data_IF_484548009709
#
_entry.id   IF_484548009709
#
_cell.length_a   1.000
_cell.length_b   1.000
_cell.length_c   1.000
_cell.angle_alpha   90.00
_cell.angle_beta   90.00
_cell.angle_gamma   90.00
#
_symmetry.space_group_name_H-M   'P 1'
#
loop_
_entity.id
_entity.type
_entity.pdbx_description
1 polymer ?
#
# COMPACT_ATOMS: atom_id res chain seq x y z
N UNK A 1 -7.16 4.96 33.04
CA UNK A 1 -6.70 6.31 32.47
C UNK A 1 -5.95 5.83 30.96
N UNK A 2 -6.42 6.23 30.13
CA UNK A 2 -5.65 5.59 28.63
C UNK A 2 -4.71 7.14 28.62
N UNK A 3 -3.14 7.22 28.82
CA UNK A 3 -2.53 7.97 28.38
C UNK A 3 -2.18 8.09 27.11
N UNK A 4 -2.45 9.48 26.80
CA UNK A 4 -2.62 10.33 25.47
C UNK A 4 -1.04 10.31 25.64
N UNK A 5 -0.69 9.20 24.61
CA UNK A 5 0.88 9.75 24.05
C UNK A 5 1.27 10.93 23.35
N UNK A 6 1.80 11.57 23.86
CA UNK A 6 1.98 12.92 22.79
C UNK A 6 2.94 12.64 21.93
N UNK A 7 2.25 12.93 20.95
CA UNK A 7 2.53 13.34 19.65
C UNK A 7 3.68 13.73 18.83
N UNK A 8 4.93 12.98 18.41
CA UNK A 8 5.95 13.92 18.21
C UNK A 8 6.09 15.01 17.39
N UNK A 9 6.96 16.02 17.00
CA UNK A 9 7.28 17.00 16.63
C UNK A 9 7.21 15.93 14.95
N UNK A 10 8.25 15.24 14.87
CA UNK A 10 8.23 14.09 13.26
C UNK A 10 6.85 13.54 12.62
N UNK A 11 6.18 13.07 13.92
CA UNK A 11 5.23 12.62 13.69
C UNK A 11 3.95 13.67 13.42
N UNK A 12 3.94 14.30 14.04
CA UNK A 12 2.95 15.45 13.58
C UNK A 12 3.22 15.95 12.02
N UNK A 13 4.22 16.58 12.07
CA UNK A 13 4.61 17.04 10.32
C UNK A 13 4.78 15.75 9.33
N UNK A 14 4.18 14.55 9.74
CA UNK A 14 4.52 13.11 8.63
C UNK A 14 2.63 12.91 8.74
N UNK A 15 1.93 13.19 9.64
CA UNK A 15 0.30 13.29 9.59
C UNK A 15 -0.11 14.07 9.06
N UNK A 16 0.55 15.93 9.21
CA UNK A 16 0.13 16.52 8.10
C UNK A 16 0.56 16.62 6.54
N UNK A 17 1.63 16.06 6.28
CA UNK A 17 2.00 15.63 5.28
C UNK A 17 1.24 14.61 4.61
N UNK A 18 1.22 13.50 4.87
CA UNK A 18 0.27 12.17 4.90
C UNK A 18 -0.87 12.23 4.40
N UNK A 19 -1.85 13.58 5.07
CA UNK A 19 -3.28 14.43 4.52
C UNK A 19 -3.09 14.62 3.55
N UNK A 20 -2.15 15.65 3.15
CA UNK A 20 -2.07 16.62 2.30
C UNK A 20 -1.81 15.56 0.94
N UNK A 21 -0.73 14.78 1.49
CA UNK A 21 -0.38 14.13 0.17
C UNK A 21 -1.44 13.18 -0.55
N UNK A 22 -2.41 12.70 0.30
CA UNK A 22 -3.58 11.69 0.06
C UNK A 22 -4.60 12.86 -0.69
N UNK A 23 -4.89 13.54 -0.48
CA UNK A 23 -6.12 14.63 -0.60
C UNK A 23 -6.19 15.52 -1.78
N UNK A 24 -4.18 15.81 -2.05
CA UNK A 24 -4.80 17.03 -3.21
C UNK A 24 -3.08 16.38 -3.91
N UNK A 25 -2.47 15.61 -3.94
CA UNK A 25 -1.06 14.69 -4.59
C UNK A 25 0.19 15.30 -4.05
N UNK A 26 1.11 14.77 -3.98
CA UNK A 26 2.81 15.31 -4.23
C UNK A 26 2.71 16.46 -4.29
N UNK A 27 2.51 16.29 -5.96
CA UNK A 27 3.21 17.26 -7.06
C UNK A 27 2.30 19.10 -6.22
N UNK A 28 0.97 18.74 -6.04
CA UNK A 28 0.51 20.09 -5.43
C UNK A 28 0.49 20.51 -4.00
N UNK A 29 1.03 19.52 -2.95
CA UNK A 29 1.32 19.88 -1.76
C UNK A 29 3.10 20.77 -1.38
N UNK A 30 2.88 21.56 -1.26
CA UNK A 30 3.71 22.57 -1.03
C UNK A 30 4.34 22.51 0.27
N UNK A 31 5.78 22.58 0.35
CA UNK A 31 6.65 22.47 1.78
C UNK A 31 5.96 23.32 2.80
N UNK A 32 6.04 24.79 2.41
CA UNK A 32 5.07 25.87 3.34
C UNK A 32 3.92 25.76 3.51
N UNK A 33 3.41 24.96 2.83
CA UNK A 33 1.76 24.53 3.34
C UNK A 33 1.64 23.77 4.04
N UNK A 34 2.48 22.70 4.14
CA UNK A 34 2.88 21.43 4.95
C UNK A 34 3.40 22.27 6.40
N UNK A 35 4.29 23.16 6.47
CA UNK A 35 4.77 24.02 7.96
C UNK A 35 3.33 24.62 8.21
N UNK A 36 2.81 25.58 7.76
CA UNK A 36 1.60 26.25 7.64
C UNK A 36 0.42 25.88 8.47
N UNK A 37 0.36 24.30 8.03
CA UNK A 37 -0.97 23.24 8.42
C UNK A 37 -0.34 22.89 9.57
N UNK A 38 0.96 22.13 9.69
CA UNK A 38 1.55 21.57 10.97
C UNK A 38 1.98 22.73 12.38
N UNK A 39 1.38 24.00 11.72
CA UNK A 39 2.26 25.35 12.97
C UNK A 39 3.04 24.87 13.29
N UNK A 40 4.62 24.79 12.95
CA UNK A 40 5.88 24.74 13.20
C UNK A 40 6.80 25.54 12.14
N UNK A 41 7.58 25.63 13.26
CA UNK A 41 8.81 26.70 12.33
C UNK A 41 9.73 26.01 11.27
N UNK A 42 9.91 26.14 10.21
CA UNK A 42 10.82 25.93 8.50
C UNK A 42 12.07 24.95 9.09
N UNK A 43 12.30 25.65 10.37
CA UNK A 43 14.07 24.55 10.56
C UNK A 43 13.28 23.51 11.29
N UNK A 44 12.51 23.45 12.01
CA UNK A 44 11.80 22.03 12.61
C UNK A 44 11.60 21.41 11.70
N UNK A 45 10.47 21.47 10.33
CA UNK A 45 10.38 20.41 9.56
C UNK A 45 11.33 20.01 8.83
N UNK A 46 12.87 21.15 8.20
CA UNK A 46 13.95 20.40 7.62
C UNK A 46 14.72 19.85 8.69
N UNK A 47 15.12 20.23 10.22
CA UNK A 47 15.32 19.00 10.71
C UNK A 47 14.75 17.77 11.19
N UNK A 48 13.66 17.59 10.60
CA UNK A 48 12.94 16.08 11.00
C UNK A 48 13.25 15.58 9.70
N UNK A 49 13.12 16.01 8.43
CA UNK A 49 13.17 15.67 6.79
C UNK A 49 13.69 16.74 6.43
N UNK A 50 14.89 17.09 5.93
CA UNK A 50 15.76 17.44 4.92
C UNK A 50 15.39 17.73 4.12
N UNK A 51 14.64 17.02 2.97
CA UNK A 51 14.17 17.48 2.01
C UNK A 51 12.57 17.09 1.85
N UNK A 52 11.92 17.65 0.92
CA UNK A 52 10.18 16.69 0.19
C UNK A 52 10.20 15.69 0.37
N UNK A 53 11.44 15.20 -0.63
CA UNK A 53 11.82 13.78 -0.90
C UNK A 53 11.83 13.15 0.16
N UNK A 54 12.29 12.92 1.18
CA UNK A 54 12.96 12.74 2.58
C UNK A 54 11.10 12.11 3.24
N UNK A 55 10.27 13.35 3.31
CA UNK A 55 9.22 13.14 3.57
C UNK A 55 7.71 12.48 2.88
N UNK A 56 8.31 12.56 1.50
CA UNK A 56 7.52 11.78 0.55
C UNK A 56 8.46 10.23 1.11
N UNK A 57 9.13 9.78 1.38
CA UNK A 57 9.41 8.44 1.30
C UNK A 57 8.89 7.94 2.81
N UNK A 58 8.78 9.06 3.70
CA UNK A 58 8.52 8.34 4.79
C UNK A 58 6.52 8.38 4.90
N UNK A 59 6.13 8.89 4.38
CA UNK A 59 4.44 8.95 3.72
C UNK A 59 4.58 7.56 3.32
N UNK A 60 5.39 7.06 2.18
CA UNK A 60 5.24 5.67 1.67
C UNK A 60 5.62 4.63 2.50
N UNK A 61 6.40 4.80 3.66
CA UNK A 61 6.37 3.59 4.61
C UNK A 61 5.50 4.01 5.41
N UNK A 62 4.90 4.65 6.26
CA UNK A 62 3.83 4.90 6.67
C UNK A 62 2.45 4.08 6.02
N UNK A 63 1.82 4.90 5.00
CA UNK A 63 1.29 3.76 4.35
C UNK A 63 1.02 2.68 4.03
N UNK A 64 2.72 2.32 3.78
CA UNK A 64 2.33 1.01 3.54
C UNK A 64 2.47 -0.28 5.35
N UNK A 65 2.75 0.46 6.09
CA UNK A 65 2.24 -0.21 7.32
C UNK A 65 1.00 -0.43 8.08
N UNK A 66 0.36 1.27 7.59
CA UNK A 66 -1.20 0.90 8.05
C UNK A 66 -1.78 -0.06 7.13
N UNK A 67 -1.52 -0.02 5.78
CA UNK A 67 -1.83 -1.03 4.88
C UNK A 67 -1.83 -2.15 5.63
N UNK A 68 0.04 -2.81 5.74
CA UNK A 68 0.22 -4.23 6.43
C UNK A 68 -0.95 -4.65 7.52
N UNK A 69 -1.05 -3.59 8.55
CA UNK A 69 -1.32 -3.54 9.82
C UNK A 69 -2.92 -3.99 9.83
N UNK A 70 -3.70 -3.34 8.62
CA UNK A 70 -4.88 -3.60 8.80
C UNK A 70 -5.01 -4.88 7.65
N UNK A 71 -4.05 -5.35 7.02
CA UNK A 71 -4.23 -7.21 6.57
C UNK A 71 -3.91 -7.93 7.80
N UNK A 72 -2.88 -7.75 8.50
CA UNK A 72 -2.88 -8.55 9.27
C UNK A 72 -4.04 -8.54 9.93
N UNK A 73 -4.76 -7.99 11.02
CA UNK A 73 -6.51 -7.74 11.77
C UNK A 73 -7.08 -8.60 10.59
N UNK A 74 -7.28 -8.15 9.48
CA UNK A 74 -8.40 -8.84 8.53
C UNK A 74 -7.61 -10.64 8.38
N UNK A 75 -6.91 -11.13 8.81
CA UNK A 75 -6.36 -12.20 8.72
C UNK A 75 -6.11 -13.27 9.73
N UNK A 76 -6.13 -12.06 11.34
CA UNK A 76 -6.55 -12.72 12.15
C UNK A 76 -7.11 -14.51 12.21
N UNK A 77 -6.78 -15.36 12.70
CA UNK A 77 -7.65 -16.12 12.96
C UNK A 77 -7.59 -17.24 11.57
N UNK A 78 -6.89 -16.74 10.52
CA UNK A 78 -7.23 -17.62 8.77
C UNK A 78 -5.54 -17.78 8.92
N UNK A 79 -6.00 -19.37 8.90
CA UNK A 79 -4.64 -20.38 9.02
C UNK A 79 -4.39 -21.01 7.35
N UNK A 80 -5.23 -21.26 7.19
CA UNK A 80 -5.24 -21.45 5.46
C UNK A 80 -4.63 -20.19 4.42
N UNK A 81 -4.01 -20.62 4.03
CA UNK A 81 -2.78 -19.82 2.80
C UNK A 81 -4.09 -19.58 1.57
N UNK A 82 -4.70 -20.58 0.95
CA UNK A 82 -5.96 -19.97 0.10
C UNK A 82 -6.82 -19.12 0.41
N UNK A 83 -7.17 -19.13 1.77
CA UNK A 83 -8.54 -18.35 2.01
C UNK A 83 -7.89 -16.75 2.61
N UNK A 84 -6.39 -17.06 3.29
CA UNK A 84 -5.67 -15.77 3.11
C UNK A 84 -5.56 -15.07 1.87
N UNK A 85 -4.97 -15.38 0.90
CA UNK A 85 -5.15 -14.58 -0.27
C UNK A 85 -6.47 -14.19 -0.86
N UNK A 86 -7.52 -15.16 -0.72
CA UNK A 86 -8.90 -14.75 -1.24
C UNK A 86 -9.23 -13.55 -0.20
N UNK A 87 -8.73 -13.65 1.22
CA UNK A 87 -9.21 -12.59 2.11
C UNK A 87 -8.39 -11.00 2.10
N UNK A 88 -6.96 -11.04 1.16
CA UNK A 88 -6.65 -9.89 0.86
C UNK A 88 -7.46 -9.61 -0.13
N UNK A 89 -7.87 -9.45 -1.53
CA UNK A 89 -8.59 -9.10 -1.75
C UNK A 89 -10.00 -8.33 -1.78
N UNK A 90 -10.41 -8.96 -0.36
CA UNK A 90 -11.61 -8.37 0.49
C UNK A 90 -11.16 -7.26 1.27
N UNK A 91 -10.22 -7.68 1.94
CA UNK A 91 -9.39 -6.06 2.90
C UNK A 91 -9.51 -5.30 2.11
N UNK A 92 -8.16 -5.37 0.66
CA UNK A 92 -8.27 -4.75 -0.62
C UNK A 92 -9.57 -3.65 -0.97
N UNK A 93 -10.19 -4.03 -1.19
CA UNK A 93 -11.59 -3.33 -1.85
C UNK A 93 -12.68 -3.01 -0.03
N UNK A 94 -12.13 -3.37 0.74
CA UNK A 94 -12.91 -2.81 2.04
C UNK A 94 -11.94 -0.92 2.12
N UNK A 95 -10.27 -1.50 2.02
CA UNK A 95 -9.81 0.19 2.12
C UNK A 95 -9.63 1.05 1.04
N UNK A 96 -10.07 0.48 -0.88
CA UNK A 96 -10.68 1.23 -1.47
C UNK A 96 -11.30 2.17 -1.46
N UNK A 97 -12.79 1.37 -0.71
CA UNK A 97 -14.47 1.98 -0.54
C UNK A 97 -13.77 3.31 0.83
N UNK A 98 -13.24 3.37 1.96
CA UNK A 98 -13.12 3.67 3.07
C UNK A 98 -12.40 5.38 2.40
N UNK A 99 -11.19 4.98 1.45
CA UNK A 99 -10.40 5.84 0.90
C UNK A 99 -11.12 6.53 0.12
N UNK A 100 -12.21 6.71 -0.65
CA UNK A 100 -12.55 7.31 -1.81
C UNK A 100 -12.11 6.76 -2.87
N UNK A 101 -11.86 5.43 -3.20
CA UNK A 101 -10.62 4.70 -4.11
C UNK A 101 -9.45 5.81 -4.78
N UNK A 102 -9.06 5.76 -3.48
CA UNK A 102 -7.65 6.97 -3.80
C UNK A 102 -6.43 5.55 -4.46
N UNK A 103 -6.60 4.59 -4.15
CA UNK A 103 -5.78 3.33 -5.05
C UNK A 103 -4.69 2.89 -4.29
N UNK A 104 -3.33 3.43 -4.66
CA UNK A 104 -2.25 2.77 -4.34
C UNK A 104 -1.04 3.88 -4.49
N UNK A 105 -0.74 3.88 -3.15
CA UNK A 105 -0.10 5.28 -2.61
C UNK A 105 1.50 5.56 -3.74
N UNK A 106 1.89 4.04 -4.10
CA UNK A 106 3.40 3.86 -4.61
C UNK A 106 2.88 4.28 -5.96
N UNK A 107 1.60 3.62 -6.52
CA UNK A 107 1.52 3.82 -7.93
C UNK A 107 1.04 5.18 -8.38
N UNK A 108 0.43 5.83 -7.15
CA UNK A 108 0.47 7.21 -7.22
C UNK A 108 1.26 8.40 -6.90
N UNK A 109 2.33 8.29 -6.65
CA UNK A 109 3.14 8.88 -6.88
C UNK A 109 4.22 8.86 -7.67
N UNK A 110 4.44 7.63 -8.72
CA UNK A 110 5.17 6.95 -9.45
C UNK A 110 4.17 8.13 -10.79
N UNK A 111 3.01 8.09 -10.76
CA UNK A 111 2.31 8.89 -11.82
C UNK A 111 2.44 9.91 -11.84
N UNK A 112 2.94 10.59 -10.47
CA UNK A 112 2.72 12.45 -10.41
C UNK A 112 4.01 12.83 -11.05
N UNK A 113 5.64 12.06 -10.40
CA UNK A 113 6.57 11.93 -10.45
C UNK A 113 6.94 10.87 -11.98
N UNK A 114 6.94 11.34 -13.20
CA UNK A 114 8.08 10.67 -14.06
C UNK A 114 9.62 10.81 -13.90
N UNK A 115 9.93 11.99 -13.36
CA UNK A 115 11.39 12.09 -13.25
C UNK A 115 11.46 12.24 -11.52
N UNK A 116 11.63 11.13 -11.08
CA UNK A 116 11.74 10.86 -9.32
C UNK A 116 13.30 10.62 -9.09
N UNK A 117 13.83 10.99 -7.82
CA UNK A 117 14.57 11.03 -7.53
C UNK A 117 15.26 9.80 -7.07
N UNK A 118 16.08 8.74 -7.03
CA UNK A 118 16.59 7.58 -6.27
C UNK A 118 15.79 7.13 -5.18
N UNK A 119 15.65 8.04 -4.20
CA UNK A 119 15.40 7.46 -2.64
C UNK A 119 13.86 7.23 -2.95
N UNK A 120 12.88 7.85 -3.61
CA UNK A 120 11.75 7.33 -4.09
C UNK A 120 11.67 6.31 -4.66
N UNK A 121 12.48 6.16 -5.91
CA UNK A 121 12.27 5.00 -6.80
C UNK A 121 12.96 3.58 -6.05
N UNK A 122 13.56 3.44 -5.29
CA UNK A 122 13.94 2.61 -3.75
C UNK A 122 13.03 2.52 -3.18
N UNK A 123 12.42 3.77 -2.35
CA UNK A 123 11.10 3.08 -1.55
C UNK A 123 9.96 2.51 -1.79
N UNK A 124 9.58 3.01 -3.33
CA UNK A 124 8.65 2.35 -3.91
C UNK A 124 8.76 0.73 -4.54
N UNK A 125 10.36 0.44 -5.17
CA UNK A 125 10.32 -0.99 -5.30
C UNK A 125 10.40 -1.82 -4.22
N UNK A 126 10.58 -1.16 -2.68
CA UNK A 126 10.96 -1.60 -1.74
C UNK A 126 9.56 -2.09 -1.09
N UNK A 127 8.81 -1.71 -1.17
CA UNK A 127 7.09 -1.55 -0.51
C UNK A 127 6.61 -2.34 -1.67
N UNK A 128 6.70 -2.69 -2.76
CA UNK A 128 6.00 -3.53 -3.93
C UNK A 128 6.98 -4.81 -3.67
N UNK A 129 7.87 -5.05 -3.94
CA UNK A 129 8.81 -6.46 -3.08
C UNK A 129 8.07 -6.85 -2.05
N UNK A 130 7.77 -5.81 -0.53
CA UNK A 130 7.31 -6.39 0.20
C UNK A 130 5.73 -7.26 -0.03
N UNK A 131 4.88 -6.47 -0.75
CA UNK A 131 3.68 -7.57 -1.34
C UNK A 131 3.90 -8.32 -2.33
N UNK A 132 4.91 -8.07 -3.31
CA UNK A 132 5.41 -9.40 -3.95
C UNK A 132 5.68 -10.54 -3.00
N UNK A 133 6.24 -10.28 -1.82
CA UNK A 133 6.95 -11.40 -0.75
C UNK A 133 5.59 -12.31 -0.44
N UNK A 134 5.23 -11.07 0.34
CA UNK A 134 3.80 -11.68 0.90
C UNK A 134 2.76 -13.04 0.44
N UNK A 135 2.55 -12.44 -1.60
CA UNK A 135 2.14 -13.12 -2.12
C UNK A 135 2.62 -14.94 -1.90
N UNK A 136 4.16 -14.39 -2.44
CA UNK A 136 5.17 -15.47 -2.70
C UNK A 136 4.76 -16.82 -1.25
N UNK A 137 5.36 -15.97 -0.25
CA UNK A 137 5.37 -16.83 1.12
C UNK A 137 3.94 -17.26 1.64
N UNK A 138 2.67 -17.25 0.50
CA UNK A 138 1.49 -18.13 0.77
C UNK A 138 1.20 -18.95 -0.32
N UNK A 139 2.11 -18.65 -2.05
CA UNK A 139 1.85 -19.54 -2.69
C UNK A 139 2.93 -20.57 -2.61
N UNK A 140 3.67 -20.74 -1.46
CA UNK A 140 4.86 -21.71 -1.32
C UNK A 140 4.43 -22.39 -0.32
N UNK A 141 3.19 -22.15 0.38
CA UNK A 141 2.50 -22.62 1.27
C UNK A 141 1.81 -24.15 0.61
N UNK A 142 1.03 -23.84 -0.58
CA UNK A 142 0.22 -24.02 -1.28
C UNK A 142 0.54 -25.38 -2.12
N UNK A 143 1.77 -24.73 -3.22
CA UNK A 143 2.43 -25.52 -4.16
C UNK A 143 4.01 -25.61 -3.79
N UNK A 144 4.40 -26.96 -3.79
CA UNK A 144 5.77 -27.32 -3.63
C UNK A 144 6.60 -27.31 -4.21
N UNK A 145 6.40 -27.16 -5.47
CA UNK A 145 7.33 -27.01 -6.51
C UNK A 145 8.07 -25.12 -6.20
N UNK A 146 8.84 -25.01 -6.15
CA UNK A 146 9.08 -23.07 -5.92
C UNK A 146 8.65 -22.62 -7.66
N UNK A 147 8.89 -23.04 -8.78
CA UNK A 147 8.86 -22.46 -9.45
C UNK A 147 7.51 -22.32 -10.32
N UNK A 148 6.85 -23.22 -9.72
CA UNK A 148 5.48 -22.80 -9.93
C UNK A 148 4.79 -22.22 -8.94
N UNK A 149 4.88 -22.03 -7.66
CA UNK A 149 4.91 -21.10 -6.50
C UNK A 149 5.09 -19.42 -6.83
N UNK A 150 6.25 -19.63 -7.70
CA UNK A 150 6.37 -18.36 -7.74
C UNK A 150 6.00 -17.74 -8.98
N UNK A 151 5.23 -18.81 -9.91
CA UNK A 151 4.81 -18.24 -11.02
C UNK A 151 3.15 -18.03 -10.57
N UNK A 152 2.81 -18.50 -9.72
CA UNK A 152 1.13 -18.04 -9.09
C UNK A 152 1.42 -17.61 -8.08
N UNK A 153 2.11 -16.76 -7.33
CA UNK A 153 2.44 -15.48 -6.48
C UNK A 153 2.69 -14.70 -7.51
N UNK A 154 2.94 -14.78 -8.51
CA UNK A 154 3.47 -13.48 -9.53
C UNK A 154 1.93 -12.81 -10.13
N UNK A 155 1.14 -13.94 -10.81
CA UNK A 155 0.23 -14.04 -11.65
C UNK A 155 -1.03 -13.08 -10.09
N UNK A 156 -0.83 -14.02 -9.34
CA UNK A 156 -2.11 -13.50 -8.15
C UNK A 156 -1.05 -12.08 -7.90
N UNK A 157 -0.09 -11.62 -7.98
CA UNK A 157 0.30 -10.29 -7.52
C UNK A 157 -0.13 -9.23 -8.45
N UNK A 158 -0.06 -9.74 -9.68
CA UNK A 158 -0.18 -8.70 -10.94
C UNK A 158 -1.82 -8.43 -10.77
N UNK A 159 -2.37 -9.38 -10.47
CA UNK A 159 -4.06 -9.36 -11.14
C UNK A 159 -4.48 -8.84 -9.53
N UNK A 160 -4.09 -8.19 -8.48
CA UNK A 160 -4.44 -7.88 -7.41
C UNK A 160 -4.29 -6.26 -7.38
N UNK A 161 -2.60 -5.84 -8.07
CA UNK A 161 -2.17 -5.07 -8.20
C UNK A 161 -3.25 -4.24 -9.79
N UNK A 162 -3.22 -4.62 -10.34
CA UNK A 162 -4.05 -4.46 -11.60
C UNK A 162 -5.62 -3.88 -11.23
N UNK A 163 -6.52 -4.67 -10.74
CA UNK A 163 -7.42 -4.90 -9.92
C UNK A 163 -7.51 -3.73 -9.12
N UNK A 164 -6.59 -3.44 -8.31
CA UNK A 164 -6.66 -2.33 -7.36
C UNK A 164 -6.36 -1.02 -8.25
N UNK A 165 -5.48 -0.71 -9.49
CA UNK A 165 -5.26 0.00 -10.38
C UNK A 165 -6.89 0.95 -11.33
N UNK A 166 -7.46 -0.39 -11.25
CA UNK A 166 -8.43 -0.63 -12.44
C UNK A 166 -9.81 0.27 -11.20
N UNK A 167 -9.76 -0.37 -10.26
CA UNK A 167 -10.97 0.28 -8.81
C UNK A 167 -10.64 1.53 -8.88
N UNK A 168 -9.89 2.57 -9.10
CA UNK A 168 -9.40 3.72 -9.15
C UNK A 168 -9.87 4.61 -10.18
N UNK A 169 -9.82 4.14 -11.26
CA UNK A 169 -10.63 4.17 -12.85
C UNK A 169 -11.62 4.57 -13.23
N UNK A 170 -12.45 3.23 -12.33
CA UNK A 170 -13.75 3.03 -12.75
C UNK A 170 -14.46 3.64 -11.40
N UNK A 171 -13.90 4.23 -9.72
CA UNK A 171 -14.43 4.38 -9.00
C UNK A 171 -15.56 3.64 -8.05
N UNK A 172 -14.77 1.92 -8.72
CA UNK A 172 -15.69 0.82 -8.01
C UNK A 172 -15.18 -0.59 -7.75
N UNK A 173 -15.45 -1.08 -7.23
CA UNK A 173 -14.56 -2.46 -6.80
C UNK A 173 -14.87 -3.97 -7.97
N UNK A 174 -15.48 -3.31 -8.62
CA UNK A 174 -15.94 -4.57 -9.97
C UNK A 174 -14.69 -5.17 -10.18
N UNK A 175 -13.41 -4.47 -10.60
CA UNK A 175 -12.36 -4.81 -11.48
C UNK A 175 -11.51 -5.95 -10.28
N UNK A 176 -11.53 -5.52 -8.84
CA UNK A 176 -10.73 -5.91 -7.89
C UNK A 176 -11.66 -7.43 -8.36
N UNK A 177 -12.87 -7.57 -8.21
CA UNK A 177 -13.92 -8.80 -7.96
C UNK A 177 -13.96 -9.54 -8.83
N UNK A 178 -13.37 -8.88 -10.28
CA UNK A 178 -12.88 -9.54 -10.92
C UNK A 178 -11.89 -10.57 -10.90
N UNK A 179 -10.56 -9.77 -10.94
CA UNK A 179 -9.50 -10.26 -10.18
C UNK A 179 -9.43 -11.68 -9.31
N UNK A 180 -10.48 -11.42 -8.07
CA UNK A 180 -10.15 -11.92 -7.11
C UNK A 180 -10.84 -13.78 -7.87
N UNK A 181 -12.34 -13.35 -8.56
CA UNK A 181 -13.09 -14.87 -9.28
C UNK A 181 -11.75 -15.47 -10.34
N UNK A 182 -11.00 -14.72 -10.46
CA UNK A 182 -9.93 -15.51 -11.64
C UNK A 182 -8.63 -16.28 -10.78
N UNK A 183 -7.89 -15.29 -9.83
CA UNK A 183 -7.69 -16.36 -8.56
C UNK A 183 -8.48 -17.02 -7.85
N UNK A 184 -9.44 -17.41 -7.41
CA UNK A 184 -10.44 -18.45 -7.20
C UNK A 184 -10.25 -19.72 -7.96
N UNK A 185 -10.09 -19.48 -9.06
CA UNK A 185 -10.43 -20.57 -9.96
C UNK A 185 -8.84 -20.89 -10.26
N UNK A 186 -8.04 -20.20 -10.16
CA UNK A 186 -6.49 -20.97 -10.10
C UNK A 186 -5.74 -21.87 -8.97
N UNK A 187 -6.73 -21.23 -8.05
CA UNK A 187 -6.01 -21.68 -6.69
C UNK A 187 -7.33 -23.28 -6.65
N UNK A 188 -8.33 -23.61 -7.38
CA UNK A 188 -9.05 -24.30 -7.56
C UNK A 188 -8.42 -25.49 -8.61
N UNK A 189 -7.66 -25.01 -9.39
CA UNK A 189 -7.16 -25.94 -10.56
C UNK A 189 -5.89 -26.52 -10.27
N UNK A 190 -5.60 -26.31 -9.32
CA UNK A 190 -4.19 -26.87 -8.62
C UNK A 190 -4.90 -27.99 -7.54
N UNK A 191 -6.27 -28.25 -7.11
CA UNK A 191 -6.54 -29.66 -6.79
C UNK A 191 -6.64 -30.65 -7.17
N UNK A 192 -6.81 -30.38 -8.67
CA UNK A 192 -7.40 -31.83 -9.74
C UNK A 192 -6.05 -32.39 -10.42
N UNK A 193 -4.91 -31.87 -10.17
CA UNK A 193 -3.68 -32.30 -10.42
C UNK A 193 -3.10 -33.34 -9.25
#
# INVERSE_FOLDING_TARGET
>A
MMETQEITVREHILLTATRLFHDQGYNLTGINQIIDEAGIAKASLYYHFPSKEDLCVAYLHRKNSMWFSALESHLEGIEDSRQRIIKTFDCRANHLKKNHFGGCSSIRIISEMPQRGEKIDRAVIQLKEKQRKFFVSLAEQIETNKKKAMILAETIFLLFDGGTVQCQVYRDIAPLQAAKRAVVSLLQSDLEK
#
